data_IF_615550809089
#
_entry.id   IF_615550809089
#
_cell.length_a   1.000
_cell.length_b   1.000
_cell.length_c   1.000
_cell.angle_alpha   90.00
_cell.angle_beta   90.00
_cell.angle_gamma   90.00
#
_symmetry.space_group_name_H-M   'P 1'
#
loop_
_entity.id
_entity.type
_entity.pdbx_description
1 polymer ?
#
# COMPACT_ATOMS: atom_id res chain seq x y z
N UNK A 1 1.13 60.07 60.12
CA UNK A 1 3.04 60.17 60.20
C UNK A 1 3.37 59.17 60.00
N UNK A 2 4.01 58.84 58.81
CA UNK A 2 5.80 58.33 58.13
C UNK A 2 5.49 56.37 58.22
N UNK A 3 5.48 56.21 56.84
CA UNK A 3 6.36 55.21 55.93
C UNK A 3 6.70 53.65 56.91
N UNK A 4 6.53 52.64 56.33
CA UNK A 4 7.12 51.99 56.01
C UNK A 4 8.56 50.92 56.45
N UNK A 5 8.35 49.64 56.51
CA UNK A 5 9.02 48.68 55.67
C UNK A 5 9.09 47.28 55.67
N UNK A 6 9.04 46.19 55.06
CA UNK A 6 9.08 45.15 54.98
C UNK A 6 8.86 43.83 55.98
N UNK A 7 9.24 42.48 56.01
CA UNK A 7 9.16 41.70 54.58
C UNK A 7 8.77 40.39 55.01
N UNK A 8 8.32 39.49 53.93
CA UNK A 8 8.65 38.06 53.72
C UNK A 8 8.58 37.53 55.28
N UNK A 9 7.57 36.18 54.92
CA UNK A 9 7.87 34.74 55.33
C UNK A 9 6.86 33.95 55.00
N UNK A 10 7.09 32.86 53.77
CA UNK A 10 6.02 32.12 53.06
C UNK A 10 6.40 30.86 53.82
N UNK A 11 4.63 30.08 53.64
CA UNK A 11 4.21 28.99 54.39
C UNK A 11 3.46 28.19 53.45
N UNK A 12 4.00 27.34 52.12
CA UNK A 12 3.15 27.12 51.27
C UNK A 12 2.98 25.73 51.72
N UNK A 13 1.58 24.99 52.28
CA UNK A 13 1.38 24.22 52.54
C UNK A 13 1.32 23.04 51.86
N UNK A 14 1.56 21.83 51.73
CA UNK A 14 1.83 20.51 51.18
C UNK A 14 0.49 19.86 51.52
N UNK A 15 -0.40 20.02 50.00
CA UNK A 15 -0.95 19.20 49.70
C UNK A 15 -1.02 18.13 49.33
N UNK A 16 -0.84 16.76 49.71
CA UNK A 16 -0.85 15.68 49.09
C UNK A 16 -1.62 15.12 47.76
N UNK A 17 -1.25 15.16 46.99
CA UNK A 17 -2.13 14.95 45.53
C UNK A 17 -1.92 13.36 45.56
N UNK A 18 -3.26 12.76 45.73
CA UNK A 18 -3.15 11.68 45.22
C UNK A 18 -3.34 11.21 43.64
N UNK A 19 -2.39 11.11 43.09
CA UNK A 19 -3.06 11.04 41.63
C UNK A 19 -3.69 9.67 41.46
N UNK A 20 -5.29 9.78 41.25
CA UNK A 20 -5.61 9.05 40.45
C UNK A 20 -5.20 8.49 39.23
N UNK A 21 -4.60 6.82 39.27
CA UNK A 21 -4.09 5.96 37.99
C UNK A 21 -5.47 6.13 37.18
N UNK A 22 -6.05 7.21 36.50
CA UNK A 22 -7.19 6.94 35.67
C UNK A 22 -6.75 5.49 34.87
N UNK A 23 -7.00 4.38 35.24
CA UNK A 23 -6.94 3.61 34.00
C UNK A 23 -7.66 3.65 32.75
N UNK A 24 -7.02 3.80 31.47
CA UNK A 24 -7.46 3.87 30.08
C UNK A 24 -7.82 2.54 30.19
N UNK A 25 -9.17 2.24 30.43
CA UNK A 25 -10.22 0.83 29.59
C UNK A 25 -10.42 1.18 28.45
N UNK A 26 -9.81 1.06 27.73
CA UNK A 26 -10.01 1.26 25.87
C UNK A 26 -11.48 1.05 25.88
N UNK A 27 -12.27 1.73 25.27
CA UNK A 27 -13.93 1.45 25.46
C UNK A 27 -14.14 0.29 23.94
N UNK A 28 -14.66 -0.97 25.15
CA UNK A 28 -14.98 -2.32 24.25
C UNK A 28 -16.36 -1.55 23.08
N UNK A 29 -16.00 -1.38 22.01
CA UNK A 29 -17.07 -1.36 21.05
C UNK A 29 -17.93 -2.60 20.97
N UNK A 30 -19.39 -2.53 21.00
CA UNK A 30 -20.11 -4.03 20.65
C UNK A 30 -19.74 -4.29 19.25
N UNK A 31 -20.09 -5.59 19.37
CA UNK A 31 -19.40 -6.13 18.36
C UNK A 31 -20.62 -6.19 17.19
N UNK A 32 -20.62 -5.22 16.14
CA UNK A 32 -21.31 -4.87 15.48
C UNK A 32 -21.48 -5.41 13.69
N UNK A 33 -22.24 -5.65 12.85
CA UNK A 33 -22.31 -5.63 11.84
C UNK A 33 -23.08 -5.05 10.73
N UNK A 34 -22.26 -3.95 10.22
CA UNK A 34 -23.01 -3.36 9.11
C UNK A 34 -23.36 -3.69 7.39
N UNK A 35 -25.10 -4.00 7.24
CA UNK A 35 -24.96 -4.57 5.77
C UNK A 35 -25.49 -3.24 5.11
N UNK A 36 -26.04 -2.87 5.39
CA UNK A 36 -27.18 -1.48 5.21
C UNK A 36 -26.47 -0.22 5.62
N UNK A 37 -27.03 0.68 4.79
CA UNK A 37 -26.81 2.69 5.12
C UNK A 37 -28.20 2.44 6.18
N UNK A 38 -28.09 3.59 7.13
CA UNK A 38 -29.33 3.78 7.53
C UNK A 38 -30.20 5.43 7.18
N UNK A 39 -29.27 6.34 6.58
CA UNK A 39 -29.50 7.07 6.10
C UNK A 39 -30.03 7.21 4.37
N UNK A 40 -31.40 7.70 4.47
CA UNK A 40 -32.44 7.34 3.50
C UNK A 40 -31.54 8.44 2.67
N UNK A 41 -31.96 7.64 0.94
CA UNK A 41 -31.25 8.39 -0.10
C UNK A 41 -30.04 8.87 -0.14
N UNK A 42 -29.13 7.89 -0.08
CA UNK A 42 -27.78 7.83 0.32
C UNK A 42 -27.18 6.57 -0.79
N UNK A 43 -25.95 6.55 -1.16
CA UNK A 43 -24.95 5.69 -1.75
C UNK A 43 -23.68 5.82 -0.98
N UNK A 44 -23.37 4.95 -0.26
CA UNK A 44 -21.95 4.36 0.08
C UNK A 44 -21.33 4.03 -0.89
N UNK A 45 -20.34 4.34 -1.49
CA UNK A 45 -19.50 3.59 -2.64
C UNK A 45 -18.20 3.30 -1.82
N UNK A 46 -18.02 1.50 -1.95
CA UNK A 46 -17.03 1.33 -1.49
C UNK A 46 -15.72 0.64 -2.13
N UNK A 47 -14.66 0.53 -1.90
CA UNK A 47 -13.67 -0.58 -2.63
C UNK A 47 -12.41 -1.13 -1.70
N UNK A 48 -12.40 -2.14 -2.27
CA UNK A 48 -12.01 -3.13 -1.62
C UNK A 48 -10.08 -3.21 -2.34
N UNK A 49 -9.36 -4.34 -1.19
CA UNK A 49 -8.21 -4.66 -2.06
C UNK A 49 -6.94 -3.05 -2.21
N UNK A 50 -7.15 -2.23 -2.27
CA UNK A 50 -6.23 -0.91 -2.64
C UNK A 50 -4.91 -0.90 -1.76
N UNK A 51 -4.52 -0.01 -2.08
CA UNK A 51 -4.84 1.21 -3.05
C UNK A 51 -3.61 0.64 -4.32
N UNK A 52 -4.07 0.98 -5.30
CA UNK A 52 -3.77 0.79 -6.43
C UNK A 52 -2.79 2.01 -7.61
N UNK A 53 -2.65 1.50 -9.14
CA UNK A 53 -1.86 2.43 -10.31
C UNK A 53 -2.78 3.74 -10.04
N UNK A 54 -4.55 3.55 -10.23
CA UNK A 54 -5.10 4.44 -10.53
C UNK A 54 -6.05 4.58 -9.31
N UNK A 55 -6.05 4.33 -8.13
CA UNK A 55 -6.64 4.99 -7.22
C UNK A 55 -6.68 6.53 -6.98
N UNK A 56 -5.23 7.46 -7.61
CA UNK A 56 -5.23 8.88 -7.22
C UNK A 56 -6.31 8.79 -8.44
N UNK A 57 -6.34 8.86 -9.63
CA UNK A 57 -7.62 8.90 -10.57
C UNK A 57 -9.00 8.43 -10.33
N UNK A 58 -8.95 8.04 -9.78
CA UNK A 58 -10.42 7.43 -9.04
C UNK A 58 -10.99 8.60 -7.93
N UNK A 59 -10.12 8.65 -6.96
CA UNK A 59 -10.36 9.75 -6.50
C UNK A 59 -10.75 11.46 -6.83
N UNK A 60 -9.82 11.52 -7.94
CA UNK A 60 -9.87 12.23 -8.43
C UNK A 60 -11.84 12.52 -9.36
N UNK A 61 -12.23 11.60 -9.90
CA UNK A 61 -13.03 11.32 -10.35
C UNK A 61 -14.15 11.50 -9.46
N UNK A 62 -14.05 11.10 -8.62
CA UNK A 62 -15.40 11.32 -7.27
C UNK A 62 -15.13 12.57 -7.08
N UNK A 63 -14.25 12.84 -6.51
CA UNK A 63 -14.22 14.67 -6.26
C UNK A 63 -15.23 15.51 -7.62
N UNK A 64 -14.45 15.04 -9.07
CA UNK A 64 -15.28 15.99 -10.06
C UNK A 64 -16.95 15.65 -9.69
N UNK A 65 -17.53 14.96 -9.16
CA UNK A 65 -18.61 14.49 -8.77
C UNK A 65 -19.62 14.99 -7.82
N UNK A 66 -18.61 15.56 -6.85
CA UNK A 66 -18.62 15.52 -5.58
C UNK A 66 -19.35 14.56 -4.93
N UNK A 67 -18.56 13.23 -5.22
CA UNK A 67 -18.91 12.13 -4.63
C UNK A 67 -17.91 11.83 -3.66
N UNK A 68 -18.54 10.82 -2.12
CA UNK A 68 -17.39 10.23 -1.64
C UNK A 68 -17.43 8.59 -1.79
N UNK A 69 -16.02 8.90 -0.90
CA UNK A 69 -15.98 6.98 -1.48
C UNK A 69 -14.84 6.78 -0.16
N UNK A 70 -15.49 5.21 0.15
CA UNK A 70 -14.90 4.23 1.27
C UNK A 70 -13.82 3.69 0.70
N UNK A 71 -12.63 3.51 1.36
CA UNK A 71 -11.36 2.78 0.58
C UNK A 71 -10.85 1.61 1.80
N UNK A 72 -11.04 0.34 1.27
CA UNK A 72 -10.47 -0.87 2.25
C UNK A 72 -8.96 -1.08 2.05
N UNK A 73 -8.19 -0.77 2.84
CA UNK A 73 -6.67 -0.53 2.18
C UNK A 73 -5.86 -2.33 2.67
N UNK A 74 -5.28 -2.75 2.24
CA UNK A 74 -4.78 -3.81 2.43
C UNK A 74 -2.91 -2.91 2.22
N UNK A 75 -2.31 -3.78 3.31
CA UNK A 75 -0.81 -3.03 3.86
C UNK A 75 0.20 -3.52 2.94
N UNK A 76 -0.05 -4.84 2.25
CA UNK A 76 0.86 -4.77 1.29
C UNK A 76 0.62 -5.15 -0.15
N UNK A 77 -0.03 -3.70 -0.68
CA UNK A 77 -0.56 -3.50 -1.86
C UNK A 77 0.82 -2.98 -2.63
N UNK A 78 0.98 -2.46 -4.00
CA UNK A 78 1.75 -1.41 -4.61
C UNK A 78 2.37 -0.20 -4.57
N UNK A 79 1.34 0.63 -4.12
CA UNK A 79 1.92 2.22 -3.69
C UNK A 79 1.98 2.28 -2.12
N UNK A 80 2.39 1.37 -1.32
CA UNK A 80 3.13 1.97 0.06
C UNK A 80 4.72 2.56 -0.05
N UNK A 81 4.78 3.00 -0.96
CA UNK A 81 6.49 4.15 -1.04
C UNK A 81 5.99 5.53 -0.79
N UNK A 82 5.61 5.86 0.52
CA UNK A 82 5.79 7.19 1.43
C UNK A 82 5.25 8.50 0.97
N UNK A 83 4.89 8.44 -0.71
CA UNK A 83 4.80 9.43 -1.31
C UNK A 83 2.54 10.40 -1.63
N UNK A 84 2.36 9.40 -0.76
CA UNK A 84 0.82 9.84 -0.45
C UNK A 84 0.06 10.36 0.73
N UNK A 85 0.93 11.63 0.80
CA UNK A 85 0.19 12.53 2.02
C UNK A 85 -0.07 13.40 2.41
N UNK A 86 -0.13 14.36 0.81
CA UNK A 86 -0.05 15.97 0.91
C UNK A 86 -1.00 16.46 -0.12
N UNK A 87 -2.17 15.66 -0.05
CA UNK A 87 -3.20 16.28 -0.97
C UNK A 87 -4.80 15.55 -0.39
N UNK A 88 -4.74 14.44 0.31
CA UNK A 88 -5.70 13.80 0.69
C UNK A 88 -6.92 14.75 1.54
N UNK A 89 -7.85 15.28 0.97
CA UNK A 89 -8.91 16.39 1.63
C UNK A 89 -10.14 16.21 1.14
N UNK A 90 -10.50 15.73 0.92
CA UNK A 90 -12.26 15.68 -0.15
C UNK A 90 -12.93 14.57 -0.48
N UNK A 91 -12.50 13.64 -1.54
CA UNK A 91 -13.34 13.01 -1.77
C UNK A 91 -13.38 11.32 -1.15
N UNK A 92 -12.32 11.00 -0.06
CA UNK A 92 -12.26 10.03 0.32
C UNK A 92 -12.06 9.80 1.56
N UNK A 93 -12.48 8.42 2.35
CA UNK A 93 -12.46 7.94 3.41
C UNK A 93 -11.64 6.75 3.49
N UNK A 94 -10.14 6.62 3.59
CA UNK A 94 -9.53 5.37 3.69
C UNK A 94 -9.32 4.66 4.96
N UNK A 95 -9.51 2.79 5.13
CA UNK A 95 -9.52 2.27 6.10
C UNK A 95 -8.77 0.63 5.99
N UNK A 96 -8.00 1.07 6.74
CA UNK A 96 -7.12 -0.18 7.26
C UNK A 96 -5.58 0.70 7.53
N UNK A 97 -4.54 -0.65 7.82
CA UNK A 97 -3.18 -0.07 8.59
C UNK A 97 -2.58 0.60 7.18
N UNK A 98 -2.45 2.12 7.25
CA UNK A 98 -1.92 3.44 6.78
C UNK A 98 -0.35 2.68 6.39
N UNK A 99 -0.01 2.72 5.39
CA UNK A 99 1.48 2.42 5.60
C UNK A 99 2.36 3.72 5.84
N UNK A 100 2.65 3.96 7.29
CA UNK A 100 3.14 4.78 8.12
C UNK A 100 4.46 4.77 8.35
N UNK A 101 5.69 5.18 7.72
CA UNK A 101 7.18 4.63 8.25
C UNK A 101 6.82 4.50 9.90
N UNK A 102 7.78 3.37 10.82
CA UNK A 102 8.04 3.45 12.41
C UNK A 102 6.99 3.15 13.41
N UNK A 103 7.65 2.58 13.85
CA UNK A 103 6.41 2.02 15.26
C UNK A 103 6.28 2.62 16.28
N UNK A 104 5.68 3.36 16.71
CA UNK A 104 5.76 4.57 17.47
C UNK A 104 4.04 4.45 18.32
N UNK A 105 3.66 3.43 18.82
CA UNK A 105 2.80 3.47 19.70
C UNK A 105 1.16 4.22 19.92
N UNK A 106 1.10 5.05 18.81
CA UNK A 106 -0.47 5.48 18.56
C UNK A 106 -0.86 5.77 17.25
N UNK A 107 -1.11 4.29 16.71
CA UNK A 107 -1.60 3.48 16.10
C UNK A 107 -2.90 3.73 16.36
N UNK A 108 -3.80 4.83 16.13
CA UNK A 108 -5.09 5.20 15.89
C UNK A 108 -5.90 4.31 15.04
N UNK A 109 -6.45 2.90 15.36
CA UNK A 109 -6.91 2.06 14.78
C UNK A 109 -8.87 2.68 14.23
N UNK A 110 -8.89 2.70 12.74
CA UNK A 110 -9.87 3.06 12.15
C UNK A 110 -11.07 2.02 12.40
N UNK A 111 -12.25 2.83 12.68
CA UNK A 111 -13.18 1.98 13.28
C UNK A 111 -14.28 0.91 12.32
N UNK A 112 -13.65 0.98 10.57
CA UNK A 112 -14.58 -0.32 10.64
C UNK A 112 -13.34 -1.30 9.58
N UNK A 113 -14.20 -2.24 9.27
CA UNK A 113 -13.26 -3.30 8.38
C UNK A 113 -14.59 -4.29 7.47
N UNK A 114 -13.43 -4.44 6.51
CA UNK A 114 -14.79 -4.76 5.53
C UNK A 114 -13.77 -6.64 5.11
N UNK A 115 -14.41 -7.42 5.72
CA UNK A 115 -13.88 -9.08 5.97
C UNK A 115 -13.31 -9.68 4.25
N UNK A 116 -12.35 -10.34 4.37
CA UNK A 116 -12.25 -10.61 2.95
C UNK A 116 -12.93 -11.75 2.49
N UNK A 117 -13.60 -11.57 1.21
CA UNK A 117 -14.66 -12.40 1.38
C UNK A 117 -16.17 -12.24 1.85
N UNK A 118 -16.58 -10.99 2.32
CA UNK A 118 -17.39 -10.85 2.61
C UNK A 118 -17.91 -11.98 4.31
N UNK A 119 -16.68 -12.70 4.42
CA UNK A 119 -16.55 -14.07 5.20
C UNK A 119 -16.55 -13.12 7.12
N UNK A 120 -17.42 -13.65 7.64
CA UNK A 120 -16.97 -13.44 9.24
C UNK A 120 -17.78 -14.39 9.78
N UNK A 121 -17.21 -14.76 11.21
CA UNK A 121 -17.86 -15.63 12.52
C UNK A 121 -17.79 -14.65 13.52
N UNK A 122 -18.34 -14.77 14.71
CA UNK A 122 -18.45 -14.59 15.90
C UNK A 122 -16.69 -14.03 16.41
N UNK A 123 -15.94 -14.97 16.09
CA UNK A 123 -14.59 -14.51 16.76
C UNK A 123 -13.72 -13.12 16.00
N UNK A 124 -14.38 -13.02 14.64
CA UNK A 124 -13.66 -11.78 13.74
C UNK A 124 -14.38 -10.71 14.25
N UNK A 125 -16.18 -10.69 14.40
CA UNK A 125 -17.20 -9.86 14.92
C UNK A 125 -16.36 -9.14 16.28
N UNK A 126 -15.97 -10.24 17.25
CA UNK A 126 -15.34 -9.80 18.22
C UNK A 126 -14.11 -9.11 18.81
N UNK A 127 -13.38 -9.18 17.81
CA UNK A 127 -12.24 -9.37 17.72
C UNK A 127 -11.86 -7.71 16.97
N UNK A 128 -12.77 -7.62 15.97
CA UNK A 128 -12.90 -6.48 15.13
C UNK A 128 -13.78 -5.25 16.21
N UNK A 129 -14.41 -5.78 17.16
CA UNK A 129 -14.90 -4.95 18.30
C UNK A 129 -14.40 -4.71 19.19
N UNK A 130 -13.20 -5.53 19.41
CA UNK A 130 -12.15 -5.01 20.73
C UNK A 130 -10.54 -4.09 20.36
N UNK A 131 -10.72 -4.35 18.81
CA UNK A 131 -10.01 -2.98 18.15
C UNK A 131 -10.71 -1.65 17.67
N UNK A 132 -12.12 -1.34 18.36
CA UNK A 132 -12.80 -0.49 18.31
C UNK A 132 -13.57 -0.38 16.94
N UNK A 133 -13.48 -1.75 16.14
CA UNK A 133 -14.05 -1.82 14.71
C UNK A 133 -15.48 -2.12 14.44
N UNK A 134 -15.71 -2.00 13.11
CA UNK A 134 -17.08 -2.27 13.05
C UNK A 134 -16.71 -3.31 11.76
N UNK A 135 -17.96 -3.99 11.87
CA UNK A 135 -17.32 -5.00 10.24
C UNK A 135 -18.44 -4.51 9.19
N UNK A 136 -18.15 -3.89 8.12
CA UNK A 136 -19.03 -3.78 6.89
C UNK A 136 -18.94 -4.67 6.08
N UNK A 137 -20.17 -5.15 5.62
CA UNK A 137 -20.65 -5.70 4.65
C UNK A 137 -21.59 -4.92 3.71
N UNK A 138 -21.77 -5.30 2.31
CA UNK A 138 -22.57 -4.47 0.71
C UNK A 138 -23.97 -5.15 0.97
N UNK A 139 -24.43 -4.02 0.59
CA UNK A 139 -26.04 -4.99 -0.22
C UNK A 139 -26.28 -5.05 -1.38
N UNK A 140 -25.29 -4.84 -2.17
CA UNK A 140 -25.09 -4.52 -3.55
C UNK A 140 -23.21 -4.86 -3.71
N UNK A 141 -23.74 -5.99 -4.42
CA UNK A 141 -22.02 -5.91 -5.50
C UNK A 141 -21.71 -6.07 -6.70
N UNK A 142 -20.98 -5.13 -7.32
CA UNK A 142 -20.66 -5.05 -8.71
C UNK A 142 -20.72 -6.11 -9.09
N UNK A 143 -19.70 -7.39 -8.68
CA UNK A 143 -19.39 -8.47 -9.34
C UNK A 143 -18.19 -8.70 -9.95
N UNK A 144 -17.44 -7.54 -9.83
CA UNK A 144 -16.12 -7.36 -10.32
C UNK A 144 -15.02 -7.99 -10.17
N UNK A 145 -14.81 -8.55 -8.71
CA UNK A 145 -14.06 -10.03 -8.48
C UNK A 145 -14.66 -10.70 -8.58
N UNK A 146 -15.53 -11.40 -9.19
CA UNK A 146 -15.71 -12.99 -9.57
C UNK A 146 -16.10 -12.76 -11.18
N UNK A 147 -15.57 -11.94 -11.65
CA UNK A 147 -15.72 -11.95 -13.22
C UNK A 147 -16.74 -11.33 -14.16
N UNK A 148 -17.35 -10.50 -13.34
CA UNK A 148 -18.55 -10.07 -14.32
C UNK A 148 -17.75 -9.17 -15.27
N UNK A 149 -17.83 -9.13 -16.49
CA UNK A 149 -17.78 -7.50 -17.56
C UNK A 149 -17.98 -6.25 -16.86
N UNK A 150 -17.23 -5.12 -17.24
CA UNK A 150 -17.66 -4.00 -17.30
C UNK A 150 -19.07 -4.00 -17.77
N UNK A 151 -19.64 -4.42 -18.32
CA UNK A 151 -20.60 -3.92 -19.31
C UNK A 151 -21.83 -4.87 -18.05
N UNK A 152 -21.92 -5.85 -17.67
CA UNK A 152 -22.57 -6.48 -16.53
C UNK A 152 -22.21 -5.69 -15.63
N UNK A 153 -21.24 -5.16 -15.08
CA UNK A 153 -21.28 -4.49 -14.07
C UNK A 153 -22.28 -2.79 -13.59
N UNK A 154 -22.11 -2.32 -15.25
CA UNK A 154 -23.27 -1.75 -15.20
C UNK A 154 -24.30 -1.44 -15.07
N UNK A 155 -24.87 -3.15 -15.91
CA UNK A 155 -26.28 -3.32 -16.20
C UNK A 155 -26.41 -3.71 -14.13
N UNK A 156 -25.85 -4.43 -13.20
CA UNK A 156 -26.14 -4.27 -11.55
C UNK A 156 -26.57 -3.51 -11.04
N UNK A 157 -25.69 -2.29 -11.75
CA UNK A 157 -26.05 -0.56 -11.08
C UNK A 157 -26.65 -0.11 -12.13
N UNK A 158 -27.32 -0.17 -13.02
CA UNK A 158 -28.85 0.08 -13.92
C UNK A 158 -29.92 -0.39 -13.31
N UNK A 159 -29.68 -1.64 -12.96
CA UNK A 159 -30.72 -2.38 -11.93
C UNK A 159 -30.89 -2.13 -11.17
N UNK A 160 -29.95 -2.17 -9.91
CA UNK A 160 -30.54 -1.89 -8.20
C UNK A 160 -31.06 0.11 -7.80
N UNK A 161 -30.29 0.49 -8.69
CA UNK A 161 -30.46 2.23 -9.20
C UNK A 161 -31.94 2.22 -9.60
N UNK A 162 -32.82 1.18 -10.55
CA UNK A 162 -34.05 1.44 -11.19
C UNK A 162 -35.48 0.64 -10.11
N UNK A 163 -34.59 0.06 -9.14
CA UNK A 163 -35.54 -0.57 -8.30
C UNK A 163 -36.12 1.13 -7.08
N UNK A 164 -34.96 2.01 -7.19
CA UNK A 164 -35.02 3.07 -6.71
C UNK A 164 -35.26 2.32 -4.72
N UNK A 165 -34.23 2.17 -4.20
CA UNK A 165 -34.13 1.47 -2.87
C UNK A 165 -33.53 3.20 -2.09
N UNK A 166 -34.00 2.61 -1.03
CA UNK A 166 -34.13 3.86 -0.24
C UNK A 166 -32.42 4.18 0.31
N UNK A 167 -31.01 3.37 0.14
CA UNK A 167 -30.28 3.08 0.24
C UNK A 167 -29.53 2.48 -0.66
N UNK A 168 -28.26 2.57 -0.75
CA UNK A 168 -26.99 1.29 -1.21
C UNK A 168 -25.77 1.47 -0.64
N UNK A 169 -25.17 0.36 -0.62
CA UNK A 169 -23.41 -0.05 0.37
C UNK A 169 -23.06 -0.88 -0.74
N UNK A 170 -22.53 -0.02 -1.56
CA UNK A 170 -21.86 -0.66 -2.79
C UNK A 170 -20.31 -1.92 -2.55
N UNK A 171 -19.77 -2.89 -3.04
CA UNK A 171 -18.81 -3.24 -3.29
C UNK A 171 -18.52 -3.00 -4.33
N UNK A 172 -16.90 -2.57 -4.51
CA UNK A 172 -16.02 -2.77 -5.81
C UNK A 172 -15.01 -3.11 -5.42
N UNK A 173 -13.77 -3.10 -6.58
CA UNK A 173 -12.48 -3.59 -6.11
C UNK A 173 -11.80 -2.55 -7.01
N UNK A 174 -10.98 -1.44 -6.58
CA UNK A 174 -9.95 -0.43 -7.66
C UNK A 174 -8.84 -1.27 -7.87
N UNK A 175 -8.54 -2.78 -7.52
CA UNK A 175 -7.47 -3.11 -8.14
C UNK A 175 -7.87 -3.96 -9.90
N UNK A 176 -9.37 -4.08 -9.83
CA UNK A 176 -10.07 -4.54 -11.32
C UNK A 176 -9.69 -3.32 -12.03
N UNK A 177 -8.82 -3.22 -13.28
CA UNK A 177 -8.72 -2.06 -13.98
C UNK A 177 -9.81 -1.43 -14.66
N UNK A 178 -11.24 -2.56 -14.98
CA UNK A 178 -12.22 -1.76 -15.48
C UNK A 178 -13.20 -1.58 -14.69
N UNK A 179 -13.20 -1.11 -13.36
CA UNK A 179 -14.11 -0.72 -12.25
C UNK A 179 -13.88 0.61 -12.15
N UNK A 180 -12.26 0.98 -11.83
CA UNK A 180 -12.07 2.44 -12.25
C UNK A 180 -12.44 3.38 -13.79
N UNK A 181 -12.38 2.66 -14.41
CA UNK A 181 -11.92 3.08 -15.47
C UNK A 181 -13.32 2.97 -16.43
N UNK A 182 -14.00 2.12 -16.27
CA UNK A 182 -15.34 1.84 -17.06
C UNK A 182 -16.86 2.14 -16.27
N UNK A 183 -16.73 1.33 -15.08
CA UNK A 183 -17.68 0.36 -14.01
C UNK A 183 -18.05 2.21 -13.38
N UNK A 184 -17.03 2.74 -12.46
CA UNK A 184 -17.73 3.49 -11.81
C UNK A 184 -17.91 5.25 -12.40
N UNK A 185 -17.02 5.75 -13.63
CA UNK A 185 -17.81 6.93 -14.17
C UNK A 185 -19.31 6.40 -14.63
N UNK A 186 -19.71 5.50 -14.99
CA UNK A 186 -21.16 5.19 -15.21
C UNK A 186 -22.24 4.99 -13.85
N UNK A 187 -21.80 4.38 -13.04
CA UNK A 187 -22.38 4.56 -11.68
C UNK A 187 -22.06 5.72 -11.38
N UNK A 188 -21.51 6.47 -11.31
CA UNK A 188 -21.51 7.78 -10.07
C UNK A 188 -22.24 8.99 -11.36
N UNK A 189 -22.50 8.86 -12.39
CA UNK A 189 -23.50 9.45 -13.11
C UNK A 189 -24.69 9.13 -13.55
N UNK A 190 -25.07 7.79 -13.01
CA UNK A 190 -26.88 7.04 -12.49
C UNK A 190 -27.26 7.47 -11.32
N UNK A 191 -26.05 7.61 -10.07
CA UNK A 191 -26.82 7.74 -9.14
C UNK A 191 -27.00 9.01 -8.62
N UNK A 192 -25.78 10.06 -9.19
CA UNK A 192 -26.39 11.39 -9.55
C UNK A 192 -27.78 11.85 -10.48
N UNK A 193 -27.88 11.22 -11.44
CA UNK A 193 -29.16 11.62 -12.60
C UNK A 193 -30.23 10.52 -11.57
N UNK A 194 -30.31 9.98 -10.59
CA UNK A 194 -31.61 9.13 -9.47
C UNK A 194 -31.61 9.74 -8.59
N UNK A 195 -30.49 11.24 -8.24
CA UNK A 195 -30.94 11.67 -7.21
C UNK A 195 -30.09 11.51 -5.70
N UNK A 196 -29.57 10.45 -5.81
CA UNK A 196 -28.74 9.60 -4.44
C UNK A 196 -27.43 11.20 -3.40
N UNK A 197 -27.48 11.13 -2.90
CA UNK A 197 -26.11 11.67 -1.54
C UNK A 197 -24.69 10.53 -2.00
N UNK A 198 -23.81 10.79 -2.65
CA UNK A 198 -22.80 9.63 -2.74
C UNK A 198 -22.32 9.91 -1.55
N UNK A 199 -21.76 9.15 -0.30
CA UNK A 199 -21.51 9.38 1.32
C UNK A 199 -20.26 8.37 1.27
N UNK A 200 -19.44 8.84 2.30
CA UNK A 200 -18.77 7.89 3.53
C UNK A 200 -19.54 6.63 4.28
N UNK A 201 -18.90 5.61 4.09
CA UNK A 201 -19.93 4.84 5.19
C UNK A 201 -20.41 5.08 6.37
N UNK A 202 -19.53 6.13 7.12
CA UNK A 202 -19.38 6.78 8.44
C UNK A 202 -21.14 7.49 8.08
N UNK A 203 -21.04 8.42 7.00
CA UNK A 203 -21.82 9.23 6.91
C UNK A 203 -23.16 8.52 6.29
N UNK A 204 -23.32 7.42 5.56
CA UNK A 204 -24.70 6.48 5.12
C UNK A 204 -24.60 6.01 6.82
N UNK A 205 -24.41 5.97 7.76
CA UNK A 205 -24.82 4.96 9.08
C UNK A 205 -24.95 6.52 10.05
N UNK A 206 -25.05 7.82 9.76
CA UNK A 206 -25.47 8.98 10.49
C UNK A 206 -24.38 9.24 11.57
N UNK A 207 -23.40 8.56 11.37
CA UNK A 207 -21.88 9.15 12.30
C UNK A 207 -20.75 10.14 11.55
N UNK A 208 -20.76 10.56 12.16
CA UNK A 208 -19.36 11.72 11.65
C UNK A 208 -17.90 10.81 11.16
N UNK A 209 -17.39 11.68 9.92
CA UNK A 209 -16.64 10.50 9.46
C UNK A 209 -15.49 10.48 9.98
N UNK A 210 -14.75 9.60 9.55
CA UNK A 210 -13.70 8.97 10.11
C UNK A 210 -12.21 9.78 10.03
N UNK A 211 -11.89 10.71 11.32
CA UNK A 211 -11.13 11.70 11.74
C UNK A 211 -10.90 13.26 11.37
N UNK A 212 -11.14 13.79 12.32
CA UNK A 212 -10.17 15.43 12.42
C UNK A 212 -9.18 15.57 11.31
N UNK A 213 -9.04 16.62 10.65
CA UNK A 213 -8.21 17.47 9.81
C UNK A 213 -7.47 18.19 11.02
N UNK A 214 -6.06 17.39 11.42
CA UNK A 214 -5.14 18.86 12.03
C UNK A 214 -4.65 19.31 10.52
N UNK A 215 -4.33 20.72 10.75
CA UNK A 215 -3.84 21.01 10.07
C UNK A 215 -2.18 20.22 9.80
N UNK A 216 -1.21 20.70 9.10
CA UNK A 216 -0.35 20.27 8.95
C UNK A 216 0.52 20.63 10.06
N UNK A 217 1.07 20.05 11.13
CA UNK A 217 2.03 20.50 12.21
C UNK A 217 3.27 21.50 11.33
N UNK A 218 3.69 22.71 11.96
CA UNK A 218 4.52 23.40 11.87
C UNK A 218 5.72 21.96 11.98
N UNK A 219 6.85 22.34 11.04
CA UNK A 219 7.97 21.81 11.37
C UNK A 219 8.24 21.70 12.19
N UNK A 220 8.26 21.17 13.89
CA UNK A 220 8.72 21.24 15.08
C UNK A 220 10.15 21.34 14.82
N UNK A 221 10.67 22.83 15.87
CA UNK A 221 11.54 23.48 15.97
C UNK A 221 12.40 22.49 16.30
N UNK A 222 13.71 21.90 16.38
CA UNK A 222 14.16 20.95 16.74
C UNK A 222 13.88 20.83 18.42
N UNK A 223 13.31 19.86 18.70
CA UNK A 223 13.00 20.09 19.96
C UNK A 223 14.51 18.93 20.35
N UNK A 224 14.48 19.35 21.68
CA UNK A 224 15.99 18.95 21.72
C UNK A 224 15.94 17.60 22.55
N UNK A 225 16.00 16.83 21.83
CA UNK A 225 16.67 15.33 21.54
C UNK A 225 17.31 14.85 22.33
N UNK A 226 17.22 14.15 23.85
CA UNK A 226 18.35 13.58 24.35
C UNK A 226 18.88 12.47 23.22
N UNK A 227 19.33 12.08 22.76
CA UNK A 227 19.75 11.28 21.68
C UNK A 227 19.63 10.38 21.38
N UNK A 228 18.56 10.21 20.88
CA UNK A 228 17.85 8.44 20.28
C UNK A 228 19.18 8.27 18.89
N UNK A 229 19.65 6.94 19.74
CA UNK A 229 20.79 6.81 18.71
C UNK A 229 20.15 6.08 17.29
N UNK A 230 20.30 6.72 16.16
CA UNK A 230 20.17 6.11 14.70
C UNK A 230 20.23 4.99 14.75
N UNK A 231 19.31 3.77 14.53
CA UNK A 231 18.88 2.65 13.97
C UNK A 231 19.39 2.75 12.46
N UNK A 232 20.65 1.74 12.35
CA UNK A 232 21.72 1.81 11.68
C UNK A 232 20.52 1.47 9.86
N UNK A 233 20.69 2.84 8.76
CA UNK A 233 19.85 2.08 7.72
C UNK A 233 20.20 0.84 7.08
N UNK A 234 19.45 -0.50 6.77
CA UNK A 234 19.66 -2.18 6.18
C UNK A 234 20.70 -1.87 5.66
N UNK A 235 21.65 -2.56 5.13
CA UNK A 235 22.80 -2.38 4.23
C UNK A 235 22.43 -3.48 2.93
N UNK A 236 22.23 -2.86 1.92
CA UNK A 236 22.26 -3.89 1.28
C UNK A 236 23.36 -4.37 0.17
N UNK A 237 23.69 -5.66 0.40
CA UNK A 237 25.40 -6.27 0.74
C UNK A 237 25.31 -7.22 -1.12
N UNK A 238 26.08 -6.29 -1.64
CA UNK A 238 26.53 -7.90 -3.39
C UNK A 238 26.86 -9.17 -3.06
N UNK A 239 26.56 -9.82 -3.65
CA UNK A 239 26.71 -11.09 -4.21
C UNK A 239 28.24 -11.74 -3.10
N UNK A 240 29.29 -10.44 -3.63
CA UNK A 240 30.51 -10.93 -3.33
C UNK A 240 30.65 -10.88 -1.52
N UNK A 241 29.83 -9.58 -1.12
CA UNK A 241 29.89 -9.19 0.64
C UNK A 241 29.13 -10.51 1.45
N UNK A 242 28.27 -11.01 0.12
CA UNK A 242 27.55 -12.25 0.69
C UNK A 242 28.41 -13.71 0.59
N UNK A 243 29.23 -13.28 -0.32
CA UNK A 243 30.29 -14.73 -0.11
C UNK A 243 30.77 -14.32 1.30
N UNK A 244 32.09 -13.23 1.56
CA UNK A 244 32.54 -13.36 2.27
C UNK A 244 31.75 -13.65 3.93
N UNK A 245 30.08 -13.24 4.38
CA UNK A 245 29.66 -13.37 5.22
C UNK A 245 29.54 -15.63 5.25
N UNK A 246 29.36 -16.37 4.43
CA UNK A 246 29.06 -17.05 4.01
C UNK A 246 30.37 -17.93 4.44
N UNK A 247 31.80 -17.84 4.04
CA UNK A 247 33.04 -18.16 4.27
C UNK A 247 33.41 -17.85 5.37
N UNK A 248 32.93 -16.46 6.00
CA UNK A 248 33.28 -16.65 7.89
C UNK A 248 31.90 -17.89 8.44
N UNK A 249 30.94 -17.97 7.90
CA UNK A 249 30.24 -18.64 8.24
C UNK A 249 30.51 -20.15 8.74
N UNK A 250 31.19 -20.43 7.08
CA UNK A 250 31.35 -22.14 6.90
C UNK A 250 33.17 -21.83 8.23
N UNK A 251 33.96 -21.06 8.45
CA UNK A 251 35.21 -20.99 9.37
C UNK A 251 34.72 -21.71 10.72
N UNK A 252 33.85 -20.70 10.95
CA UNK A 252 33.43 -20.54 12.32
C UNK A 252 32.33 -21.21 12.77
N UNK A 253 31.78 -22.07 12.13
CA UNK A 253 30.29 -22.84 12.67
C UNK A 253 30.22 -24.11 13.61
N UNK A 254 31.58 -24.59 13.52
CA UNK A 254 31.36 -25.36 14.35
C UNK A 254 31.87 -24.96 15.68
N UNK A 255 32.48 -23.62 15.85
CA UNK A 255 32.90 -22.99 17.47
C UNK A 255 31.89 -22.24 17.71
N UNK A 256 31.29 -21.45 16.95
CA UNK A 256 30.41 -20.11 17.11
C UNK A 256 28.77 -20.51 17.07
N UNK A 257 27.91 -20.16 17.57
CA UNK A 257 26.24 -19.83 16.99
C UNK A 257 26.33 -19.00 16.13
N UNK A 258 25.36 -18.95 14.64
CA UNK A 258 25.08 -17.93 14.37
C UNK A 258 25.37 -16.12 14.82
N UNK A 259 23.86 -16.41 16.22
CA UNK A 259 24.06 -15.23 16.84
C UNK A 259 25.38 -14.46 17.57
N UNK A 260 26.57 -15.56 17.91
CA UNK A 260 28.02 -15.21 18.33
C UNK A 260 29.21 -15.19 17.34
N UNK A 261 28.13 -14.92 15.87
CA UNK A 261 28.96 -14.49 14.63
C UNK A 261 28.67 -13.33 14.69
N UNK A 262 27.67 -12.81 14.93
CA UNK A 262 27.06 -11.27 14.61
C UNK A 262 28.29 -9.81 14.81
N UNK A 263 28.75 -9.90 15.89
CA UNK A 263 30.05 -9.22 16.35
C UNK A 263 31.11 -9.01 15.64
N UNK A 264 31.40 -10.26 15.27
CA UNK A 264 32.69 -9.81 14.47
C UNK A 264 32.46 -9.59 12.71
N UNK A 265 31.19 -10.48 12.46
CA UNK A 265 30.79 -9.88 11.35
C UNK A 265 30.39 -8.10 10.98
N UNK A 266 29.77 -7.32 12.04
CA UNK A 266 29.65 -6.24 12.48
C UNK A 266 30.71 -5.81 12.32
N UNK A 267 32.09 -6.03 13.33
CA UNK A 267 33.55 -5.26 12.92
C UNK A 267 33.43 -5.68 11.75
N UNK A 268 33.77 -6.64 10.69
CA UNK A 268 34.11 -6.18 9.24
C UNK A 268 33.08 -5.56 8.24
N UNK A 269 32.41 -4.83 9.00
CA UNK A 269 31.77 -3.54 8.71
C UNK A 269 30.33 -4.23 7.81
N UNK A 270 29.72 -5.37 8.01
CA UNK A 270 28.38 -5.91 8.05
C UNK A 270 27.41 -5.17 9.01
N UNK A 271 27.59 -3.81 9.07
CA UNK A 271 26.70 -3.36 10.29
C UNK A 271 25.22 -3.79 10.80
N UNK A 272 24.55 -4.31 9.67
CA UNK A 272 23.10 -4.79 9.87
C UNK A 272 22.84 -5.90 10.02
N UNK A 273 23.92 -6.68 10.06
CA UNK A 273 24.13 -7.86 10.01
C UNK A 273 23.12 -8.33 11.24
N UNK A 274 22.33 -9.78 11.16
CA UNK A 274 21.43 -10.64 12.16
C UNK A 274 21.99 -11.90 11.98
N UNK A 275 21.00 -12.72 12.67
CA UNK A 275 20.83 -13.98 13.08
C UNK A 275 20.04 -14.85 11.44
N UNK A 276 18.99 -13.97 11.22
CA UNK A 276 17.61 -14.10 10.50
C UNK A 276 19.43 -14.32 8.99
N UNK A 277 19.41 -13.17 8.73
CA UNK A 277 20.18 -12.47 7.48
C UNK A 277 21.58 -13.48 7.14
N UNK A 278 22.13 -13.94 8.13
CA UNK A 278 22.86 -15.49 8.06
C UNK A 278 22.43 -16.55 7.88
N UNK A 279 21.48 -17.16 8.87
CA UNK A 279 20.40 -18.55 8.09
C UNK A 279 20.36 -18.36 6.85
N UNK A 280 19.23 -17.23 6.33
CA UNK A 280 19.10 -16.93 4.85
C UNK A 280 20.33 -16.84 3.81
N UNK A 281 21.19 -16.65 3.85
CA UNK A 281 22.05 -16.58 3.34
C UNK A 281 22.93 -18.02 3.00
N UNK A 282 22.69 -19.07 4.19
CA UNK A 282 23.51 -20.73 3.92
C UNK A 282 22.54 -21.06 3.40
N UNK A 283 20.48 -20.82 3.71
CA UNK A 283 20.12 -21.47 2.95
C UNK A 283 20.25 -21.46 1.31
N UNK A 284 20.23 -20.23 0.55
CA UNK A 284 20.47 -19.99 -0.21
C UNK A 284 22.05 -20.06 -1.27
N UNK A 285 22.68 -20.43 -0.51
CA UNK A 285 24.34 -20.59 -0.80
C UNK A 285 24.70 -20.74 -2.46
N UNK A 286 24.38 -22.22 -2.55
CA UNK A 286 24.79 -22.48 -4.16
C UNK A 286 24.27 -21.02 -5.01
N UNK A 287 23.31 -20.38 -4.47
CA UNK A 287 22.31 -19.54 -5.81
C UNK A 287 23.38 -18.69 -5.91
N UNK A 288 23.46 -17.71 -4.07
CA UNK A 288 25.05 -16.61 -4.02
C UNK A 288 25.80 -16.75 -4.74
N UNK A 289 26.61 -17.99 -4.66
CA UNK A 289 27.78 -18.60 -5.42
C UNK A 289 27.73 -18.55 -7.25
N UNK A 290 26.70 -18.71 -7.17
CA UNK A 290 26.62 -18.50 -8.59
C UNK A 290 26.26 -17.29 -9.24
N UNK A 291 25.44 -16.65 -8.46
CA UNK A 291 25.40 -15.12 -9.02
C UNK A 291 26.39 -14.04 -9.21
N UNK A 292 27.61 -14.79 -7.99
CA UNK A 292 28.38 -14.19 -7.91
C UNK A 292 29.61 -14.39 -8.96
N UNK A 293 29.41 -15.58 -8.74
CA UNK A 293 30.77 -16.13 -10.22
C UNK A 293 29.87 -15.03 -11.75
N UNK A 294 28.99 -15.33 -12.11
CA UNK A 294 28.27 -14.88 -12.99
C UNK A 294 28.14 -13.40 -13.53
N UNK A 295 28.10 -12.84 -12.68
CA UNK A 295 27.80 -11.16 -12.53
C UNK A 295 28.79 -10.32 -11.76
N UNK A 296 29.49 -9.95 -12.50
CA UNK A 296 30.74 -8.92 -12.07
C UNK A 296 30.69 -8.58 -10.67
N UNK A 297 31.30 -8.68 -9.64
CA UNK A 297 31.42 -8.40 -7.97
C UNK A 297 30.49 -7.20 -7.70
N UNK A 298 29.78 -6.27 -8.23
CA UNK A 298 29.32 -5.25 -7.92
C UNK A 298 27.65 -5.10 -7.67
N UNK A 299 27.58 -6.30 -8.28
CA UNK A 299 25.59 -6.85 -7.95
C UNK A 299 25.10 -6.65 -6.98
N UNK A 300 24.10 -6.16 -6.31
CA UNK A 300 23.50 -6.47 -5.36
C UNK A 300 22.05 -7.33 -5.78
N UNK A 301 21.46 -7.10 -6.85
CA UNK A 301 20.19 -8.58 -7.20
C UNK A 301 20.77 -8.94 -8.49
N UNK A 302 21.12 -10.39 -8.79
CA UNK A 302 20.80 -11.25 -9.85
C UNK A 302 19.74 -10.28 -10.98
N UNK A 303 20.50 -9.96 -12.21
CA UNK A 303 18.75 -9.73 -13.00
C UNK A 303 19.07 -11.25 -14.01
N UNK A 304 17.93 -11.78 -13.36
CA UNK A 304 17.53 -13.04 -14.19
C UNK A 304 16.63 -12.40 -15.57
N UNK A 305 17.26 -13.12 -16.86
CA UNK A 305 16.08 -12.71 -18.30
C UNK A 305 15.21 -14.00 -17.36
N UNK A 306 13.98 -13.59 -17.27
CA UNK A 306 12.93 -15.18 -16.95
C UNK A 306 12.19 -15.62 -18.14
N UNK A 307 12.71 -14.61 -19.34
CA UNK A 307 12.13 -15.45 -20.62
C UNK A 307 13.04 -15.16 -21.77
N UNK A 308 14.15 -15.43 -21.97
CA UNK A 308 15.11 -14.98 -22.69
C UNK A 308 14.86 -15.66 -24.25
N UNK A 309 14.48 -16.32 -24.77
CA UNK A 309 13.27 -16.82 -26.26
C UNK A 309 12.31 -15.05 -26.82
N UNK A 310 11.73 -14.79 -25.31
CA UNK A 310 11.17 -13.90 -25.86
C UNK A 310 11.75 -12.60 -26.20
N UNK A 311 12.64 -12.29 -24.87
CA UNK A 311 13.56 -11.23 -24.95
C UNK A 311 14.21 -10.91 -26.58
N UNK A 312 14.58 -12.33 -26.97
CA UNK A 312 15.56 -12.45 -28.54
C UNK A 312 14.57 -12.05 -29.65
N UNK A 313 13.31 -12.60 -29.33
CA UNK A 313 12.55 -12.18 -30.37
C UNK A 313 12.23 -10.83 -30.36
N UNK A 314 11.89 -10.28 -29.18
CA UNK A 314 11.59 -8.70 -29.42
C UNK A 314 12.31 -7.82 -29.32
N UNK A 315 14.10 -8.41 -28.91
CA UNK A 315 14.99 -7.13 -29.91
C UNK A 315 15.12 -7.06 -31.13
N UNK A 316 14.66 -8.50 -31.99
CA UNK A 316 15.07 -8.63 -33.24
C UNK A 316 13.39 -7.66 -34.19
N UNK A 317 12.56 -8.20 -33.08
CA UNK A 317 11.19 -7.02 -34.32
C UNK A 317 11.57 -5.54 -33.94
N UNK A 318 12.05 -5.14 -32.99
CA UNK A 318 12.72 -3.77 -32.70
C UNK A 318 13.73 -3.34 -33.97
N UNK A 319 14.38 -4.20 -33.85
CA UNK A 319 15.39 -3.59 -34.99
C UNK A 319 14.86 -4.02 -36.38
N UNK A 320 14.32 -4.22 -36.93
CA UNK A 320 13.32 -4.79 -37.96
C UNK A 320 12.18 -3.01 -37.94
N UNK A 321 11.60 -2.55 -36.99
CA UNK A 321 11.09 -1.49 -36.75
C UNK A 321 12.05 -0.06 -37.38
N UNK A 322 12.85 -0.67 -36.63
CA UNK A 322 13.88 0.70 -36.33
C UNK A 322 14.72 0.51 -38.01
N UNK A 323 14.99 -0.19 -38.71
CA UNK A 323 15.16 -0.33 -39.95
C UNK A 323 14.09 0.16 -41.00
N UNK A 324 13.30 -0.21 -40.44
CA UNK A 324 12.22 0.03 -41.24
C UNK A 324 12.03 2.25 -41.28
N UNK A 325 12.41 2.70 -40.28
CA UNK A 325 11.93 3.96 -40.17
C UNK A 325 10.82 4.28 -38.86
N UNK A 326 10.29 2.91 -38.72
CA UNK A 326 8.97 3.29 -37.49
C UNK A 326 9.82 3.23 -35.93
N UNK A 327 9.19 4.20 -35.75
CA UNK A 327 9.38 4.51 -33.87
C UNK A 327 8.98 3.47 -33.24
N UNK A 328 8.96 2.94 -32.48
CA UNK A 328 8.47 1.55 -31.30
C UNK A 328 8.04 2.62 -30.03
N UNK A 329 6.89 2.53 -29.45
CA UNK A 329 6.88 3.18 -28.31
C UNK A 329 7.14 2.30 -27.09
N UNK A 330 7.45 2.66 -26.01
CA UNK A 330 7.76 1.51 -24.74
C UNK A 330 6.18 0.67 -25.13
N UNK A 331 5.05 1.42 -24.60
CA UNK A 331 4.06 0.25 -24.78
C UNK A 331 3.70 -0.45 -25.60
N UNK A 332 4.39 -0.35 -26.79
CA UNK A 332 3.99 -1.28 -28.22
C UNK A 332 5.23 -1.99 -27.75
N UNK A 333 6.05 -1.71 -27.31
CA UNK A 333 7.32 -3.22 -26.81
C UNK A 333 6.45 -3.88 -26.03
N UNK A 334 5.87 -3.62 -24.45
CA UNK A 334 5.01 -3.96 -23.77
C UNK A 334 4.14 -5.16 -24.68
N UNK A 335 3.07 -4.28 -25.21
CA UNK A 335 1.74 -5.55 -26.17
C UNK A 335 2.56 -6.32 -27.33
N UNK A 336 3.64 -5.90 -27.59
CA UNK A 336 4.25 -7.02 -28.40
C UNK A 336 5.42 -8.30 -27.99
N UNK A 337 5.76 -7.83 -26.59
CA UNK A 337 6.63 -9.03 -25.75
C UNK A 337 4.84 -10.22 -25.51
N UNK A 338 3.76 -9.55 -25.15
CA UNK A 338 2.63 -10.61 -24.64
C UNK A 338 2.35 -11.27 -25.87
N UNK A 339 2.28 -10.89 -27.10
CA UNK A 339 2.29 -11.33 -28.76
C UNK A 339 3.15 -12.32 -28.79
N UNK A 340 4.31 -12.12 -28.21
CA UNK A 340 5.50 -13.22 -28.49
C UNK A 340 5.38 -14.59 -27.66
N UNK A 341 4.76 -13.83 -26.48
CA UNK A 341 4.70 -15.22 -25.49
C UNK A 341 3.42 -16.04 -26.03
N UNK A 342 2.75 -15.64 -26.22
CA UNK A 342 1.54 -16.40 -27.39
C UNK A 342 1.67 -17.13 -28.06
N UNK A 343 2.72 -16.19 -29.07
CA UNK A 343 3.57 -16.91 -30.59
C UNK A 343 4.35 -18.63 -30.09
N UNK A 344 4.68 -17.75 -28.98
CA UNK A 344 5.71 -19.09 -28.23
C UNK A 344 5.27 -20.02 -27.25
N UNK A 345 3.93 -19.96 -27.34
CA UNK A 345 3.06 -21.07 -26.62
C UNK A 345 3.46 -20.85 -24.85
N UNK A 346 4.23 -20.03 -24.48
CA UNK A 346 4.65 -19.91 -23.28
C UNK A 346 3.70 -19.23 -22.15
N UNK A 347 3.48 -20.50 -21.20
CA UNK A 347 2.10 -20.83 -20.44
C UNK A 347 2.39 -19.44 -19.26
N UNK A 348 0.67 -19.24 -19.11
CA UNK A 348 0.29 -18.07 -18.53
C UNK A 348 1.02 -17.87 -16.93
N UNK A 349 1.52 -19.29 -16.18
CA UNK A 349 1.47 -18.86 -14.76
C UNK A 349 3.57 -18.81 -15.06
N UNK A 350 4.10 -19.02 -15.97
CA UNK A 350 5.34 -18.34 -16.55
C UNK A 350 5.52 -17.28 -16.88
N UNK A 351 4.30 -16.49 -17.41
CA UNK A 351 4.51 -14.97 -18.22
C UNK A 351 4.79 -14.25 -16.70
N UNK A 352 6.00 -13.12 -17.04
CA UNK A 352 6.27 -11.81 -16.10
C UNK A 352 5.27 -10.90 -16.79
N UNK A 353 4.63 -10.12 -15.55
CA UNK A 353 3.91 -9.06 -15.44
C UNK A 353 4.06 -7.68 -16.73
N UNK A 354 5.02 -7.99 -17.35
CA UNK A 354 5.78 -6.84 -18.42
C UNK A 354 5.70 -5.50 -18.10
N UNK A 355 5.97 -5.13 -16.38
CA UNK A 355 5.62 -4.02 -15.59
C UNK A 355 6.74 -3.06 -16.42
N UNK A 356 6.65 -1.57 -15.78
CA UNK A 356 7.48 -0.38 -16.70
C UNK A 356 8.38 -0.68 -15.82
N UNK A 357 8.95 -1.65 -14.53
CA UNK A 357 10.17 -1.54 -14.15
C UNK A 357 11.18 -2.62 -14.26
N UNK A 358 10.39 -3.35 -15.49
CA UNK A 358 10.66 -4.94 -16.32
C UNK A 358 11.12 -4.13 -18.08
N UNK A 359 10.32 -3.17 -18.22
CA UNK A 359 10.52 -2.29 -19.61
C UNK A 359 11.72 -1.67 -19.60
N UNK A 360 12.18 -0.52 -18.17
CA UNK A 360 13.39 0.07 -18.19
C UNK A 360 14.52 -0.96 -18.02
N UNK A 361 14.45 -2.21 -17.09
CA UNK A 361 15.59 -2.83 -17.23
C UNK A 361 15.78 -3.76 -18.71
N UNK A 362 14.36 -4.33 -19.47
CA UNK A 362 14.70 -4.04 -20.65
C UNK A 362 15.25 -3.48 -21.62
N UNK A 363 15.28 -2.11 -21.79
CA UNK A 363 15.65 -1.20 -22.34
C UNK A 363 17.22 -0.98 -22.44
N UNK A 364 17.68 -0.97 -20.83
CA UNK A 364 18.72 -0.65 -20.31
C UNK A 364 19.92 -2.11 -20.79
N UNK A 365 19.05 -3.19 -20.60
CA UNK A 365 19.91 -4.15 -20.84
C UNK A 365 20.42 -4.62 -22.35
N UNK A 366 19.48 -4.19 -23.53
CA UNK A 366 19.29 -4.04 -24.96
C UNK A 366 19.79 -2.81 -25.41
N UNK A 367 20.28 -1.62 -24.62
CA UNK A 367 21.13 -0.61 -25.27
C UNK A 367 19.81 0.35 -26.05
N UNK A 368 18.72 -0.14 -25.73
CA UNK A 368 17.68 0.61 -26.48
C UNK A 368 17.11 2.41 -25.75
N UNK A 369 18.05 3.25 -26.38
CA UNK A 369 17.27 4.88 -26.16
C UNK A 369 16.08 5.11 -26.94
N UNK A 370 14.83 4.69 -26.85
CA UNK A 370 13.60 5.19 -27.17
C UNK A 370 13.46 6.66 -26.00
N UNK A 371 14.07 7.80 -26.85
CA UNK A 371 13.43 8.88 -26.11
C UNK A 371 12.28 9.34 -26.21
N UNK A 372 12.08 10.58 -24.89
CA UNK A 372 10.43 10.24 -24.38
C UNK A 372 9.97 11.41 -25.80
N UNK A 373 9.10 11.41 -25.99
CA UNK A 373 8.37 12.35 -27.11
C UNK A 373 8.24 13.49 -26.56
N UNK A 374 9.24 14.39 -27.23
CA UNK A 374 8.79 15.92 -26.85
C UNK A 374 7.65 16.77 -26.76
N UNK A 375 7.46 17.12 -26.05
CA UNK A 375 5.37 18.13 -26.55
C UNK A 375 5.64 18.77 -27.53
N UNK A 376 4.99 18.50 -28.45
CA UNK A 376 4.82 19.76 -29.75
C UNK A 376 4.57 21.47 -29.49
N UNK A 377 5.30 22.08 -29.42
CA UNK A 377 5.33 23.45 -29.23
C UNK A 377 4.25 24.04 -30.21
#
# INVERSE_FOLDING_TARGET
>A
MRFSTSQIATLASALLGVAQASSALGSRTTPSVVTKCTEPNTVAITFDDGPYNWTMELVDLLDKYDAKGTFFVNGNNCICDGRITHGWKTAGTFIGPVCFGNPSSDQHWVENHSPPYGEYNDEVVEKAANNGQTVVIWDFDSEDSIGATAEQSKNHYDNILNQHPGHILTLNHETIQTTPQNVIPHALKKIKEKGYKMVTVAQCLGKESYQTVTEPSTRDAPSTSQPRTRQPIRQNLTYQQKIQVLDFYHENKHRLSMESMIPPLRAMGFTTICQSTISRFVKNEAKIRQCAEEQRGHVKRASVVVLPEVEEALVRWIEEQQQSGIWVSGDAIVQRARVICDEQGVPEDERIGFSRGWLDSFKKRNGLNLGRQGGAR
#
